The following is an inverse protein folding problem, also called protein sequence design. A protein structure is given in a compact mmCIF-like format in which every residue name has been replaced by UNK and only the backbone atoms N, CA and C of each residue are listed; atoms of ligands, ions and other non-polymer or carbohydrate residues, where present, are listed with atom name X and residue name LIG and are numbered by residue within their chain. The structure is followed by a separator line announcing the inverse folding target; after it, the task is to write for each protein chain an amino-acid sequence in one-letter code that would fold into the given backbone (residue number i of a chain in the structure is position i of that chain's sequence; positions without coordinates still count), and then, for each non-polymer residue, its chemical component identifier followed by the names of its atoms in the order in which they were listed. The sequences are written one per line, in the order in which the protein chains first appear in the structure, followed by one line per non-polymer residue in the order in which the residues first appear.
data_IF_901115245706
#
_entry.id   IF_901115245706
#
_cell.length_a   1.000
_cell.length_b   1.000
_cell.length_c   1.000
_cell.angle_alpha   90.00
_cell.angle_beta   90.00
_cell.angle_gamma   90.00
#
_symmetry.space_group_name_H-M   'P 1'
#
loop_
_entity.id
_entity.type
_entity.pdbx_description
1 polymer ?
#
# COMPACT_ATOMS: atom_id res chain seq x y z
N UNK A 1 -0.95 15.97 36.42
CA UNK A 1 0.24 15.25 35.62
C UNK A 1 -0.59 14.11 34.78
N UNK A 2 -0.92 14.73 33.52
CA UNK A 2 -1.49 13.99 32.78
C UNK A 2 -1.06 12.52 31.81
N UNK A 3 -1.28 11.74 32.12
CA UNK A 3 -0.22 9.95 31.64
C UNK A 3 -1.16 10.51 30.05
N UNK A 4 -0.08 10.77 29.28
CA UNK A 4 -0.54 10.99 27.75
C UNK A 4 -0.50 9.22 27.37
N UNK A 5 -1.70 8.87 26.75
CA UNK A 5 -1.68 7.75 26.06
C UNK A 5 -1.00 7.10 24.91
N UNK A 6 0.38 6.43 25.17
CA UNK A 6 1.49 6.11 24.66
C UNK A 6 0.60 4.82 23.85
N UNK A 7 -0.53 4.96 22.86
CA UNK A 7 -0.98 2.92 22.42
C UNK A 7 1.17 3.55 21.35
N UNK A 8 0.54 1.65 21.65
CA UNK A 8 2.09 1.40 20.68
C UNK A 8 2.15 1.43 19.45
N UNK A 9 2.98 1.79 18.78
CA UNK A 9 2.60 1.48 17.01
C UNK A 9 2.46 0.01 16.69
N UNK A 10 1.08 -0.29 16.68
CA UNK A 10 0.30 -1.32 15.67
C UNK A 10 0.99 -0.77 14.71
N UNK A 11 2.02 -1.76 13.64
CA UNK A 11 1.73 -1.75 12.14
C UNK A 11 0.07 -2.38 12.42
N UNK A 12 -0.76 -1.49 11.64
CA UNK A 12 -2.45 -2.16 11.75
C UNK A 12 -2.28 -3.05 10.59
N UNK A 13 -2.50 -4.47 10.85
CA UNK A 13 -2.19 -5.72 9.81
C UNK A 13 -2.64 -5.41 8.78
N UNK A 14 -3.43 -4.38 8.83
CA UNK A 14 -3.75 -3.85 7.30
C UNK A 14 -3.04 -3.37 6.21
N UNK A 15 -1.70 -2.70 6.49
CA UNK A 15 -0.62 -2.20 6.35
C UNK A 15 0.17 -3.32 5.29
N UNK A 16 0.25 -4.10 6.40
CA UNK A 16 0.98 -5.28 6.10
C UNK A 16 0.50 -6.26 4.74
N UNK A 17 -0.87 -6.21 5.01
CA UNK A 17 -1.68 -7.58 4.15
C UNK A 17 -1.68 -6.02 2.49
N UNK A 18 -1.83 -4.75 2.65
CA UNK A 18 -2.14 -3.98 1.96
C UNK A 18 -0.36 -4.05 1.25
N UNK A 19 0.55 -3.84 1.86
CA UNK A 19 1.96 -3.54 1.18
C UNK A 19 2.20 -4.76 0.37
N UNK A 20 2.01 -6.26 0.72
CA UNK A 20 2.16 -7.41 0.12
C UNK A 20 1.04 -7.82 -1.14
N UNK A 21 0.07 -6.74 -1.12
CA UNK A 21 -0.77 -6.98 -2.17
C UNK A 21 -0.31 -5.73 -3.59
N UNK A 22 0.16 -5.10 -2.92
CA UNK A 22 1.25 -3.73 -4.06
C UNK A 22 2.06 -4.59 -4.73
N UNK A 23 3.03 -5.54 -3.79
CA UNK A 23 4.53 -5.68 -4.03
C UNK A 23 4.03 -7.21 -4.95
N UNK A 24 2.59 -7.72 -4.74
CA UNK A 24 1.87 -8.38 -6.05
C UNK A 24 1.17 -8.00 -7.34
N UNK A 25 1.28 -7.09 -7.35
CA UNK A 25 0.60 -6.11 -8.43
C UNK A 25 1.99 -5.85 -9.05
N UNK A 26 2.98 -5.03 -8.47
CA UNK A 26 4.59 -4.97 -8.74
C UNK A 26 4.91 -5.91 -9.67
N UNK A 27 4.86 -7.30 -9.22
CA UNK A 27 4.78 -8.17 -9.53
C UNK A 27 4.28 -9.27 -11.24
N UNK A 28 3.13 -7.84 -11.56
CA UNK A 28 2.33 -8.70 -12.34
C UNK A 28 1.73 -9.58 -12.56
N UNK A 29 1.24 -9.51 -10.88
CA UNK A 29 0.11 -11.23 -9.83
C UNK A 29 -1.44 -10.41 -10.68
N UNK A 30 -1.90 -11.25 -11.29
CA UNK A 30 -3.39 -10.69 -11.39
C UNK A 30 -4.21 -10.61 -10.22
N UNK A 31 -4.74 -9.35 -9.91
CA UNK A 31 -5.67 -9.76 -9.19
C UNK A 31 -7.05 -8.98 -9.26
N UNK A 32 -7.53 -9.40 -8.36
CA UNK A 32 -9.76 -9.01 -8.48
C UNK A 32 -9.81 -7.92 -9.33
N UNK A 33 -10.87 -7.64 -10.06
CA UNK A 33 -10.94 -6.91 -10.65
C UNK A 33 -11.29 -5.28 -10.09
N UNK A 34 -12.37 -5.89 -8.89
CA UNK A 34 -13.16 -5.33 -7.89
C UNK A 34 -11.93 -4.34 -6.61
N UNK A 35 -10.68 -5.24 -6.59
CA UNK A 35 -9.48 -4.84 -6.21
C UNK A 35 -8.87 -3.67 -6.83
N UNK A 36 -8.56 -3.93 -7.99
CA UNK A 36 -8.25 -2.50 -8.94
C UNK A 36 -8.89 -1.50 -8.54
N UNK A 37 -10.28 -1.24 -9.02
CA UNK A 37 -10.70 0.12 -8.68
C UNK A 37 -10.51 0.49 -7.82
N UNK A 38 -11.32 -0.55 -5.94
CA UNK A 38 -10.69 -0.04 -5.33
C UNK A 38 -9.24 0.70 -4.42
N UNK A 39 -8.07 0.09 -5.70
CA UNK A 39 -6.93 0.28 -5.49
C UNK A 39 -6.64 1.64 -6.03
N UNK A 40 -7.15 2.03 -6.91
CA UNK A 40 -7.09 3.23 -7.99
C UNK A 40 -8.05 4.29 -7.31
N UNK A 41 -9.44 3.86 -6.78
CA UNK A 41 -10.12 4.80 -5.93
C UNK A 41 -9.23 5.41 -4.72
N UNK A 42 -8.48 4.65 -3.73
CA UNK A 42 -7.66 4.66 -2.72
C UNK A 42 -6.29 5.23 -3.35
N UNK A 43 -5.91 5.73 -4.64
CA UNK A 43 -4.84 6.51 -5.10
C UNK A 43 -3.32 5.80 -5.39
N UNK A 44 -3.81 4.04 -4.73
CA UNK A 44 -2.56 3.15 -4.72
C UNK A 44 -2.27 2.52 -6.45
N UNK A 45 -3.12 2.69 -7.12
CA UNK A 45 -3.07 2.47 -8.79
C UNK A 45 -4.01 3.48 -9.29
N UNK A 46 -3.44 3.75 -10.65
CA UNK A 46 -3.46 4.76 -11.70
C UNK A 46 -3.65 3.80 -13.05
N UNK A 47 -5.39 4.25 -13.64
CA UNK A 47 -5.26 3.80 -14.99
C UNK A 47 -4.72 4.79 -16.28
N UNK A 48 -3.75 3.90 -16.80
CA UNK A 48 -3.09 4.74 -18.13
C UNK A 48 -3.80 4.02 -19.54
N UNK A 49 -3.50 4.26 -20.71
CA UNK A 49 -3.75 4.14 -21.90
C UNK A 49 -3.21 2.72 -22.27
N UNK A 50 -2.33 2.19 -21.34
CA UNK A 50 -1.61 0.86 -21.33
C UNK A 50 -2.02 0.03 -20.61
N UNK A 51 -2.69 0.34 -19.42
CA UNK A 51 -2.95 -0.86 -17.95
C UNK A 51 -2.69 -0.04 -16.22
N UNK A 52 -2.72 -0.71 -16.05
CA UNK A 52 -2.98 -0.24 -14.27
C UNK A 52 -1.17 -0.11 -13.79
N UNK A 53 -1.15 0.93 -13.32
CA UNK A 53 0.38 1.33 -12.52
C UNK A 53 0.32 2.05 -11.49
N UNK A 54 1.29 1.58 -10.26
CA UNK A 54 1.56 1.71 -8.95
C UNK A 54 1.90 3.14 -9.46
N UNK A 55 1.41 4.42 -8.24
CA UNK A 55 1.68 5.32 -7.78
C UNK A 55 2.85 5.17 -6.70
N UNK A 56 3.33 7.08 -6.92
CA UNK A 56 3.90 7.25 -5.89
C UNK A 56 4.06 7.13 -4.08
N UNK A 57 2.64 7.18 -4.23
CA UNK A 57 1.84 6.74 -3.14
C UNK A 57 2.29 5.01 -2.77
N UNK A 58 2.01 4.62 -3.46
CA UNK A 58 1.87 2.97 -3.43
C UNK A 58 3.49 2.24 -3.27
N UNK A 59 4.54 3.02 -3.84
CA UNK A 59 6.08 3.06 -3.97
C UNK A 59 6.38 3.32 -2.41
N UNK A 60 5.96 4.33 -2.29
CA UNK A 60 6.39 4.79 -0.82
C UNK A 60 6.21 3.46 0.14
N UNK A 61 4.83 3.13 -0.10
CA UNK A 61 4.31 1.95 1.20
C UNK A 61 5.04 1.09 0.84
N UNK A 62 5.46 0.30 -0.37
CA UNK A 62 5.95 -1.17 -0.78
C UNK A 62 7.52 -0.54 -0.09
N UNK A 63 8.33 0.56 -0.41
CA UNK A 63 9.91 0.94 0.27
C UNK A 63 9.62 0.78 1.65
N UNK A 64 10.02 -0.28 2.20
CA UNK A 64 10.35 -0.88 3.44
C UNK A 64 11.09 0.60 4.61
N UNK A 65 10.72 0.82 5.56
CA UNK A 65 11.46 1.78 6.48
C UNK A 65 13.03 1.46 6.68
N UNK A 66 13.22 0.35 6.43
CA UNK A 66 14.65 -0.31 6.95
C UNK A 66 15.61 0.01 5.99
N UNK A 67 15.75 0.68 4.98
CA UNK A 67 16.58 1.15 3.66
C UNK A 67 16.92 2.66 4.43
N UNK A 68 16.54 3.13 5.63
CA UNK A 68 17.07 4.59 6.12
C UNK A 68 17.82 4.52 6.96
N UNK A 69 19.20 3.40 7.04
CA UNK A 69 20.43 3.21 8.67
C UNK A 69 21.68 3.14 7.89
#
# INVERSE_FOLDING_TARGET
MSTERRNPPFPSYSDSELRKLLTDVQHGTAIHPRLSDLLVHLGYLEQRSCGLYLTLKAHRLIRRPEDQA
#
